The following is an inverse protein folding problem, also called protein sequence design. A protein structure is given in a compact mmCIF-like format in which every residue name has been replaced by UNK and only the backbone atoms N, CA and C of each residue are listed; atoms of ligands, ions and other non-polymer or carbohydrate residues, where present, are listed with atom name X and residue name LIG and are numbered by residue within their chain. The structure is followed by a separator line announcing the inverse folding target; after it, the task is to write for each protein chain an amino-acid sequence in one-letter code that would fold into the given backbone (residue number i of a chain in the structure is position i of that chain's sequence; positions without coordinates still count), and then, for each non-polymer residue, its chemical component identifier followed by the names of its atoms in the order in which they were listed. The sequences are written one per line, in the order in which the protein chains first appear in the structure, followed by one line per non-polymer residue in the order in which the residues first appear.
data_IF_681652961253
#
_entry.id   IF_681652961253
#
_cell.length_a   1.000
_cell.length_b   1.000
_cell.length_c   1.000
_cell.angle_alpha   90.00
_cell.angle_beta   90.00
_cell.angle_gamma   90.00
#
_symmetry.space_group_name_H-M   'P 1'
#
loop_
_entity.id
_entity.type
_entity.pdbx_description
1 polymer ?
#
# COMPACT_ATOMS: atom_id res chain seq x y z
N UNK A 1 -17.50 -5.09 17.58
CA UNK A 1 -16.53 -4.67 17.00
C UNK A 1 -16.03 -3.44 16.88
N UNK A 2 -15.27 -3.32 16.81
CA UNK A 2 -13.99 -2.17 16.93
C UNK A 2 -13.24 -1.66 15.94
N UNK A 3 -12.63 -0.33 15.57
CA UNK A 3 -12.22 -0.33 14.45
C UNK A 3 -10.86 0.38 14.85
N UNK A 4 -9.74 -0.23 14.60
CA UNK A 4 -8.55 0.70 14.91
C UNK A 4 -8.24 0.93 13.08
N UNK A 5 -7.23 2.15 13.16
CA UNK A 5 -6.95 2.92 12.12
C UNK A 5 -5.20 3.17 12.18
N UNK A 6 -4.52 2.49 11.79
CA UNK A 6 -2.92 2.31 11.85
C UNK A 6 -2.29 3.63 11.06
N UNK A 7 -1.74 4.36 11.64
CA UNK A 7 -1.03 5.96 11.18
C UNK A 7 0.37 5.82 11.36
N UNK A 8 0.66 4.97 10.36
CA UNK A 8 2.50 5.55 10.10
C UNK A 8 3.19 6.59 9.02
N UNK A 9 3.46 7.19 10.20
CA UNK A 9 4.26 8.57 10.25
C UNK A 9 5.84 8.86 10.09
N UNK A 10 6.37 10.08 10.00
CA UNK A 10 8.11 10.21 9.81
C UNK A 10 8.03 10.34 11.18
N UNK A 11 7.57 10.09 12.06
CA UNK A 11 7.78 10.22 13.77
C UNK A 11 7.29 9.81 14.65
N UNK A 12 6.41 8.46 14.15
CA UNK A 12 6.39 7.08 14.83
C UNK A 12 5.14 6.91 14.66
N UNK A 13 4.56 5.47 15.08
CA UNK A 13 3.00 5.23 14.80
C UNK A 13 1.89 5.92 15.63
N UNK A 14 0.82 6.20 15.23
CA UNK A 14 0.02 6.98 15.84
C UNK A 14 -1.36 5.61 15.44
N UNK A 15 -2.43 5.39 16.78
CA UNK A 15 -3.58 4.56 16.64
C UNK A 15 -5.06 5.37 16.99
N UNK A 16 -5.99 5.44 16.06
CA UNK A 16 -6.87 6.26 16.40
C UNK A 16 -8.00 4.74 16.46
N UNK A 17 -8.98 4.94 17.44
CA UNK A 17 -9.90 3.85 18.19
C UNK A 17 -11.53 4.44 17.60
N UNK A 18 -12.09 3.72 17.33
CA UNK A 18 -13.54 3.86 17.21
C UNK A 18 -14.59 2.34 17.61
N UNK A 19 -15.69 2.94 18.00
CA UNK A 19 -16.59 1.69 18.01
C UNK A 19 -16.82 1.27 16.60
N UNK A 20 -17.99 0.47 16.30
CA UNK A 20 -18.10 -0.40 14.89
C UNK A 20 -19.14 1.03 13.97
N UNK A 21 -19.88 2.11 15.02
CA UNK A 21 -20.13 2.62 14.45
C UNK A 21 -19.52 4.23 13.64
N UNK A 22 -18.28 4.44 14.20
CA UNK A 22 -17.30 5.18 13.54
C UNK A 22 -17.57 6.77 13.64
N UNK A 23 -18.42 6.97 14.67
CA UNK A 23 -18.85 8.66 15.34
C UNK A 23 -17.91 8.70 15.87
N UNK A 24 -17.23 8.11 17.26
CA UNK A 24 -16.28 9.03 18.27
C UNK A 24 -14.92 8.01 17.87
N UNK A 25 -13.57 8.89 17.82
CA UNK A 25 -13.01 8.68 17.51
C UNK A 25 -11.74 9.35 18.52
N UNK A 26 -10.69 8.23 18.96
CA UNK A 26 -9.86 8.35 20.08
C UNK A 26 -8.03 8.13 19.80
N UNK A 27 -7.36 9.15 19.70
CA UNK A 27 -6.19 9.18 19.53
C UNK A 27 -4.95 8.51 20.25
N UNK A 28 -4.09 7.30 19.93
CA UNK A 28 -3.10 7.28 20.81
C UNK A 28 -1.80 7.22 20.37
N UNK A 29 -0.50 7.66 20.32
CA UNK A 29 0.52 7.67 20.14
C UNK A 29 1.22 9.16 20.22
N UNK A 30 2.40 9.05 20.08
CA UNK A 30 3.36 8.01 18.78
C UNK A 30 3.49 7.10 19.81
N UNK A 31 3.49 5.99 19.42
CA UNK A 31 4.81 4.69 19.87
C UNK A 31 5.52 4.64 18.61
N UNK A 32 6.69 3.85 19.20
CA UNK A 32 8.16 4.22 18.44
C UNK A 32 8.16 5.52 18.10
N UNK A 33 8.47 6.24 18.65
CA UNK A 33 8.63 8.09 19.07
C UNK A 33 10.14 8.20 18.14
N UNK A 34 9.65 9.06 17.16
CA UNK A 34 11.11 9.74 16.04
C UNK A 34 11.48 8.59 15.03
N UNK A 35 11.36 7.54 15.11
CA UNK A 35 11.20 6.74 13.87
C UNK A 35 10.25 6.82 12.55
N UNK A 36 10.72 6.49 11.31
CA UNK A 36 9.84 6.56 10.28
C UNK A 36 9.09 5.58 10.23
N UNK A 37 7.53 5.16 10.03
CA UNK A 37 7.42 3.79 10.15
C UNK A 37 6.35 4.00 8.52
N UNK A 38 6.78 3.13 7.75
CA UNK A 38 6.75 3.44 6.48
C UNK A 38 5.40 2.32 5.98
N UNK A 39 5.18 1.52 6.73
CA UNK A 39 3.90 0.92 7.09
C UNK A 39 3.74 -0.05 8.09
N UNK A 40 2.15 0.09 8.72
CA UNK A 40 2.02 -0.90 9.94
C UNK A 40 0.93 -1.50 9.98
N UNK A 41 1.00 -2.73 9.93
CA UNK A 41 -0.53 -3.80 9.82
C UNK A 41 -0.91 -4.38 11.13
N UNK A 42 -2.24 -4.55 11.66
CA UNK A 42 -2.61 -5.70 12.55
C UNK A 42 -3.23 -6.85 12.16
N UNK A 43 -2.41 -7.73 12.39
CA UNK A 43 -2.30 -8.97 11.50
C UNK A 43 -4.02 -9.45 12.04
N UNK A 44 -4.69 -10.04 11.65
CA UNK A 44 -6.66 -10.04 11.77
C UNK A 44 -6.35 -11.81 12.49
N UNK A 45 -5.20 -12.37 12.01
CA UNK A 45 -5.22 -13.72 12.36
C UNK A 45 -4.96 -14.10 13.86
N UNK A 46 -4.22 -13.60 14.45
CA UNK A 46 -3.51 -13.67 15.83
C UNK A 46 -3.23 -11.94 16.70
N UNK A 47 -3.60 -11.40 16.15
CA UNK A 47 -3.94 -10.39 16.73
C UNK A 47 -2.59 -9.15 16.88
N UNK A 48 -1.47 -9.35 16.54
CA UNK A 48 -0.41 -8.94 16.31
C UNK A 48 -0.38 -7.61 15.26
N UNK A 49 0.17 -6.56 15.66
CA UNK A 49 0.83 -5.41 14.95
C UNK A 49 2.12 -5.76 14.50
N UNK A 50 2.12 -5.59 13.36
CA UNK A 50 3.83 -5.69 12.39
C UNK A 50 4.19 -3.98 12.04
N UNK A 51 5.05 -3.41 12.07
CA UNK A 51 5.60 -2.46 11.75
C UNK A 51 6.66 -2.17 10.71
N UNK A 52 6.79 -1.51 9.85
CA UNK A 52 7.83 -1.38 8.80
C UNK A 52 8.74 -0.20 9.52
N UNK A 53 9.95 -0.26 9.77
CA UNK A 53 10.18 0.68 10.62
C UNK A 53 11.79 1.25 10.27
N UNK A 54 12.12 2.21 10.21
CA UNK A 54 13.37 2.95 9.08
C UNK A 54 13.50 4.01 10.26
N UNK A 55 15.21 3.72 10.03
CA UNK A 55 16.04 4.71 11.23
C UNK A 55 17.34 5.33 10.77
N UNK A 56 17.77 6.55 10.55
CA UNK A 56 18.93 6.77 9.83
C UNK A 56 19.82 6.72 10.51
N UNK A 57 20.43 5.89 11.91
CA UNK A 57 21.19 5.61 12.60
C UNK A 57 21.05 3.86 12.70
N UNK A 58 19.60 3.62 12.67
CA UNK A 58 19.80 2.01 13.14
C UNK A 58 19.40 1.26 11.60
N UNK A 59 18.75 1.92 10.06
CA UNK A 59 18.41 1.09 9.46
C UNK A 59 17.48 0.91 8.93
N UNK A 60 16.86 -0.06 8.12
CA UNK A 60 15.76 -0.92 8.33
C UNK A 60 15.42 -1.98 9.54
N UNK A 61 14.06 -2.00 9.40
CA UNK A 61 13.45 -3.31 10.86
C UNK A 61 12.39 -3.96 10.36
N UNK A 62 12.07 -4.81 10.95
CA UNK A 62 10.85 -4.71 11.37
C UNK A 62 10.34 -5.18 12.77
N UNK A 63 9.45 -3.98 13.24
CA UNK A 63 8.75 -4.30 14.82
C UNK A 63 7.82 -5.08 14.69
N UNK A 64 7.10 -6.27 15.97
CA UNK A 64 6.31 -6.50 16.10
C UNK A 64 5.73 -6.53 17.51
N UNK A 65 4.12 -6.11 18.10
CA UNK A 65 3.47 -5.74 19.30
C UNK A 65 2.49 -6.57 19.51
N UNK A 66 2.52 -7.79 20.27
CA UNK A 66 1.09 -8.24 20.90
C UNK A 66 0.31 -7.72 21.70
N UNK A 67 0.32 -6.29 21.73
CA UNK A 67 -0.40 -5.49 22.72
C UNK A 67 -1.30 -4.15 22.41
N UNK A 68 -1.03 -3.90 20.85
CA UNK A 68 -1.46 -2.46 20.27
C UNK A 68 -0.65 -2.04 20.09
N UNK A 69 0.92 -1.75 20.10
CA UNK A 69 1.44 -0.99 20.50
C UNK A 69 2.32 -0.52 21.11
N UNK A 70 1.98 -0.80 22.79
CA UNK A 70 2.31 -0.35 24.02
C UNK A 70 3.62 -0.57 24.02
N UNK A 71 4.14 -2.20 23.75
CA UNK A 71 5.65 -3.05 23.55
C UNK A 71 5.97 -3.31 22.67
N UNK A 72 7.11 -3.29 21.76
CA UNK A 72 7.67 -3.64 21.06
C UNK A 72 9.06 -4.36 20.70
N UNK A 73 8.68 -5.88 19.86
CA UNK A 73 10.30 -6.21 19.76
C UNK A 73 10.56 -6.04 18.37
N UNK A 74 11.91 -6.23 18.39
CA UNK A 74 12.05 -5.80 17.04
C UNK A 74 12.55 -7.09 16.60
N UNK A 75 12.39 -7.34 15.40
CA UNK A 75 13.36 -8.40 14.24
C UNK A 75 14.44 -8.65 14.23
N UNK A 76 15.09 -9.69 14.10
CA UNK A 76 16.41 -10.21 13.62
C UNK A 76 16.56 -10.44 11.93
N UNK A 77 17.91 -10.56 11.53
CA UNK A 77 18.15 -11.12 10.42
C UNK A 77 17.68 -10.24 8.98
N UNK A 78 17.01 -9.11 9.61
CA UNK A 78 16.85 -8.30 8.27
C UNK A 78 17.88 -7.88 7.16
N UNK A 79 18.13 -8.45 6.43
CA UNK A 79 19.48 -8.02 5.16
C UNK A 79 19.32 -8.32 3.85
N UNK A 80 20.05 -7.69 2.96
CA UNK A 80 20.02 -8.74 1.52
C UNK A 80 21.85 -9.29 2.01
N UNK A 81 21.74 -10.59 0.93
CA UNK A 81 23.08 -11.38 0.88
C UNK A 81 24.41 -10.21 0.46
N UNK A 82 25.25 -10.23 0.63
CA UNK A 82 26.75 -9.86 0.46
C UNK A 82 26.74 -10.20 -1.04
N UNK A 83 26.33 -11.24 -0.89
CA UNK A 83 27.26 -11.35 -2.87
C UNK A 83 26.00 -11.03 -4.09
N UNK A 84 24.98 -10.11 -3.18
CA UNK A 84 23.96 -9.59 -4.60
C UNK A 84 24.17 -8.22 -4.81
N UNK A 85 25.36 -7.91 -4.14
CA UNK A 85 26.40 -6.42 -3.95
C UNK A 85 25.22 -5.50 -3.59
N UNK A 86 23.83 -5.70 -3.12
CA UNK A 86 22.82 -4.23 -2.95
C UNK A 86 22.79 -3.88 -1.12
N UNK A 87 22.36 -2.98 -0.82
CA UNK A 87 22.26 -2.99 0.43
C UNK A 87 21.03 -2.51 0.64
N UNK A 88 20.53 -2.82 1.66
CA UNK A 88 18.95 -2.98 2.59
C UNK A 88 19.24 -1.51 2.73
N UNK A 89 17.96 -0.37 1.88
CA UNK A 89 17.63 1.12 2.29
C UNK A 89 16.57 0.99 2.99
N UNK A 90 15.66 0.44 2.72
CA UNK A 90 14.14 0.78 3.66
C UNK A 90 13.42 -0.53 3.90
N UNK A 91 12.73 -0.88 4.75
CA UNK A 91 11.53 -1.81 5.06
C UNK A 91 10.43 -0.84 4.63
N UNK A 92 9.68 -1.45 3.60
CA UNK A 92 8.55 -0.36 2.89
C UNK A 92 7.26 -0.96 3.16
N UNK A 93 6.87 -2.35 3.35
CA UNK A 93 5.54 -2.81 2.94
C UNK A 93 5.10 -4.24 4.02
N UNK A 94 5.03 -4.12 4.99
CA UNK A 94 4.77 -5.41 5.89
C UNK A 94 3.29 -5.86 5.46
N UNK A 95 3.22 -7.25 5.30
CA UNK A 95 2.16 -8.10 4.92
C UNK A 95 1.21 -9.33 5.44
N UNK A 96 1.08 -9.55 6.02
CA UNK A 96 0.40 -10.89 6.66
C UNK A 96 0.14 -12.14 5.09
N UNK A 97 0.73 -13.21 5.43
CA UNK A 97 0.85 -14.18 4.73
C UNK A 97 -0.73 -15.15 4.68
N UNK A 98 -1.24 -16.06 3.93
CA UNK A 98 -2.14 -16.44 3.89
C UNK A 98 -3.05 -16.96 5.11
N UNK A 99 -4.45 -17.30 5.19
CA UNK A 99 -4.71 -17.78 6.63
C UNK A 99 -4.35 -19.36 7.08
N UNK A 100 -4.19 -20.14 5.98
CA UNK A 100 -3.51 -21.13 6.00
C UNK A 100 -2.68 -21.61 6.69
N UNK A 101 -1.55 -20.17 6.58
CA UNK A 101 -0.40 -20.38 6.98
C UNK A 101 0.09 -18.94 7.90
N UNK A 102 -0.17 -19.33 9.08
CA UNK A 102 -0.28 -18.47 10.69
C UNK A 102 0.71 -17.54 10.76
N UNK A 103 2.27 -18.16 10.09
CA UNK A 103 3.63 -17.54 10.83
C UNK A 103 4.02 -16.71 9.68
N UNK A 104 3.29 -17.00 8.63
CA UNK A 104 3.69 -16.27 7.48
C UNK A 104 3.64 -15.13 7.28
N UNK A 105 4.76 -13.96 6.74
CA UNK A 105 4.85 -12.93 6.78
C UNK A 105 5.71 -12.77 5.28
N UNK A 106 4.93 -11.13 4.65
CA UNK A 106 6.41 -10.52 3.66
C UNK A 106 6.61 -9.59 4.00
N UNK A 107 7.54 -9.28 3.34
CA UNK A 107 7.91 -7.49 3.72
C UNK A 107 8.48 -7.40 2.17
N UNK A 108 7.83 -6.19 1.82
CA UNK A 108 8.67 -5.46 0.50
C UNK A 108 9.45 -4.24 1.05
N UNK A 109 10.48 -4.13 0.15
CA UNK A 109 11.88 -3.66 0.80
C UNK A 109 12.72 -3.14 -0.40
N UNK A 110 13.20 -1.64 -0.36
CA UNK A 110 13.96 -0.89 -1.47
C UNK A 110 15.47 -1.46 -0.93
N UNK A 111 16.36 -1.90 -2.12
CA UNK A 111 16.31 -1.53 -3.92
C UNK A 111 15.39 -2.40 -4.06
N UNK A 112 13.88 -2.82 -4.52
CA UNK A 112 13.22 -3.61 -4.69
C UNK A 112 13.63 -4.78 -4.90
N UNK A 113 13.50 -5.24 -3.39
CA UNK A 113 12.99 -6.79 -2.39
C UNK A 113 12.13 -7.13 -1.81
N UNK A 114 12.24 -8.04 -1.74
CA UNK A 114 11.02 -9.21 -1.29
C UNK A 114 11.27 -10.01 0.21
N UNK A 115 11.09 -9.91 1.30
CA UNK A 115 11.85 -10.60 2.27
C UNK A 115 10.01 -11.59 2.57
N UNK A 116 10.39 -13.21 3.28
CA UNK A 116 9.68 -13.95 3.66
C UNK A 116 9.98 -14.16 4.80
N UNK A 117 9.22 -14.26 6.21
CA UNK A 117 9.32 -14.50 7.65
C UNK A 117 7.97 -15.59 7.51
N UNK A 118 8.63 -17.04 8.30
CA UNK A 118 7.76 -18.31 8.79
C UNK A 118 7.54 -18.46 9.97
N UNK A 119 7.80 -17.63 11.13
CA UNK A 119 8.14 -17.41 12.56
C UNK A 119 7.20 -16.37 13.44
N UNK A 120 6.46 -15.79 12.59
CA UNK A 120 5.55 -14.27 13.00
C UNK A 120 6.55 -13.69 13.18
N UNK A 121 7.34 -13.29 12.25
CA UNK A 121 8.41 -11.81 11.52
C UNK A 121 9.77 -11.69 12.88
N UNK A 122 9.87 -12.96 13.08
CA UNK A 122 11.31 -12.70 14.61
C UNK A 122 12.00 -12.87 13.46
N UNK A 123 12.55 -13.77 12.55
CA UNK A 123 13.57 -13.54 11.46
C UNK A 123 12.79 -13.63 10.02
N UNK A 124 13.76 -12.97 8.95
CA UNK A 124 13.76 -12.52 7.54
C UNK A 124 14.56 -12.97 6.62
N UNK A 125 13.99 -13.70 5.21
CA UNK A 125 15.11 -14.57 4.43
C UNK A 125 14.86 -14.18 3.51
N UNK A 126 15.37 -13.78 2.29
CA UNK A 126 15.34 -12.73 1.17
C UNK A 126 14.57 -14.17 0.13
N UNK A 127 13.92 -13.23 -1.20
CA UNK A 127 13.14 -14.27 -1.71
C UNK A 127 14.23 -13.63 -3.07
N UNK A 128 14.95 -15.07 -3.16
CA UNK A 128 15.93 -14.91 -4.50
C UNK A 128 15.28 -15.11 -5.59
N UNK A 129 13.71 -15.45 -5.70
CA UNK A 129 13.36 -15.10 -7.18
C UNK A 129 12.96 -13.75 -7.81
N UNK A 130 12.63 -12.82 -6.76
CA UNK A 130 12.74 -11.58 -6.71
C UNK A 130 14.24 -10.84 -7.16
N UNK A 131 14.96 -11.02 -6.43
CA UNK A 131 16.47 -10.60 -5.98
C UNK A 131 16.96 -10.45 -6.90
N UNK A 132 17.19 -12.12 -7.63
CA UNK A 132 17.88 -12.82 -8.94
C UNK A 132 16.54 -12.83 -10.51
N UNK A 133 16.24 -11.58 -10.22
CA UNK A 133 14.88 -12.10 -11.30
C UNK A 133 15.76 -12.03 -12.67
N UNK A 134 15.24 -12.56 -13.96
CA UNK A 134 16.18 -12.52 -15.21
C UNK A 134 15.93 -11.09 -15.73
N UNK A 135 14.88 -10.38 -15.27
CA UNK A 135 15.12 -8.84 -16.04
C UNK A 135 15.11 -8.32 -15.08
N UNK A 136 16.11 -8.05 -13.91
CA UNK A 136 16.53 -7.30 -12.82
C UNK A 136 17.40 -6.25 -13.46
N UNK A 137 17.95 -6.14 -14.61
CA UNK A 137 19.43 -5.65 -14.74
C UNK A 137 18.32 -4.16 -15.68
N UNK A 138 17.16 -4.68 -16.10
CA UNK A 138 16.33 -3.88 -16.61
C UNK A 138 15.21 -2.44 -15.87
N UNK A 139 15.40 -2.90 -14.67
CA UNK A 139 14.91 -2.42 -13.61
C UNK A 139 15.50 -0.82 -13.64
N UNK A 140 14.65 0.50 -13.21
CA UNK A 140 15.14 1.45 -13.37
C UNK A 140 14.59 2.42 -11.87
N UNK A 141 15.23 2.79 -10.89
CA UNK A 141 14.95 3.33 -10.11
C UNK A 141 13.91 4.68 -10.43
N UNK A 142 13.17 4.38 -9.91
CA UNK A 142 11.79 5.97 -9.80
C UNK A 142 12.35 6.88 -9.12
N UNK A 143 11.88 8.39 -9.27
CA UNK A 143 11.88 9.24 -8.48
C UNK A 143 12.12 8.97 -6.77
N UNK A 144 11.44 8.26 -6.63
CA UNK A 144 11.23 7.55 -5.23
C UNK A 144 11.93 6.10 -4.45
N UNK A 145 13.24 6.00 -5.70
CA UNK A 145 13.53 4.73 -5.33
C UNK A 145 13.03 3.46 -6.00
N UNK A 146 13.80 2.44 -6.26
CA UNK A 146 13.24 1.28 -6.21
C UNK A 146 12.94 0.67 -5.44
N UNK A 147 11.43 0.31 -4.90
CA UNK A 147 10.80 -0.20 -3.81
C UNK A 147 9.96 -1.55 -4.31
N UNK A 148 10.18 -2.18 -3.32
CA UNK A 148 9.04 -3.09 -3.45
C UNK A 148 7.31 -2.70 -2.23
N UNK A 149 6.42 -1.94 -2.95
CA UNK A 149 5.62 -1.59 -1.90
C UNK A 149 4.28 -1.80 -1.81
N UNK A 150 4.26 -2.92 -2.90
CA UNK A 150 2.56 -4.02 -2.45
C UNK A 150 2.89 -5.19 -2.44
N UNK A 151 2.55 -5.53 -1.36
CA UNK A 151 2.10 -7.13 -1.80
C UNK A 151 0.78 -7.74 -1.25
N UNK A 152 0.41 -8.74 -2.12
CA UNK A 152 -1.01 -9.22 -1.90
C UNK A 152 -0.93 -10.86 -2.23
N UNK A 153 -1.66 -10.87 -1.17
CA UNK A 153 -1.76 -12.84 -1.60
C UNK A 153 -3.60 -12.89 -1.10
N UNK A 154 -3.60 -14.17 -2.53
CA UNK A 154 -4.85 -14.36 -3.21
C UNK A 154 -5.13 -15.58 -1.69
N UNK A 155 -6.44 -14.65 -1.37
CA UNK A 155 -6.99 -15.55 -0.14
C UNK A 155 -8.26 -17.11 -0.56
N UNK A 156 -7.75 -16.97 -1.81
CA UNK A 156 -8.28 -19.00 -2.15
C UNK A 156 -6.97 -19.71 -2.43
N UNK A 157 -5.62 -18.95 -2.42
CA UNK A 157 -4.22 -19.93 -3.20
C UNK A 157 -3.22 -19.07 -2.55
N UNK A 158 -2.78 -19.56 -1.78
CA UNK A 158 -1.34 -19.67 -0.61
C UNK A 158 -0.36 -19.42 -1.75
N UNK A 159 -0.27 -20.19 -2.40
CA UNK A 159 0.98 -19.99 -3.69
C UNK A 159 0.60 -18.21 -4.70
N UNK A 160 -0.55 -18.10 -5.08
CA UNK A 160 -0.44 -16.99 -5.44
C UNK A 160 -0.19 -15.42 -4.87
N UNK A 161 0.82 -14.85 -5.51
CA UNK A 161 1.41 -13.91 -4.54
C UNK A 161 1.66 -12.79 -6.25
N UNK A 162 1.27 -11.54 -5.70
CA UNK A 162 1.46 -10.20 -6.57
C UNK A 162 2.52 -9.32 -5.70
N UNK A 163 3.89 -8.54 -6.45
CA UNK A 163 4.06 -7.44 -5.76
C UNK A 163 4.59 -6.60 -6.46
N UNK A 164 4.29 -5.24 -6.66
CA UNK A 164 4.20 -3.60 -6.70
C UNK A 164 5.65 -3.60 -6.75
N UNK A 165 6.26 -3.41 -7.81
CA UNK A 165 8.18 -2.39 -7.28
C UNK A 165 8.13 -1.30 -8.05
N UNK A 166 8.17 -0.36 -7.70
CA UNK A 166 8.76 1.42 -8.27
C UNK A 166 9.53 0.69 -9.28
N UNK A 167 9.41 1.03 -10.55
CA UNK A 167 9.89 1.01 -12.20
C UNK A 167 10.68 -0.05 -12.45
N UNK A 168 9.64 -0.99 -11.90
CA UNK A 168 9.94 -2.78 -12.35
C UNK A 168 8.59 -2.98 -12.92
N UNK A 169 7.56 -2.68 -12.39
CA UNK A 169 6.42 -3.45 -12.93
C UNK A 169 5.33 -4.17 -11.50
N UNK A 170 4.26 -5.04 -12.08
CA UNK A 170 3.76 -6.37 -11.07
C UNK A 170 4.36 -6.98 -11.82
N UNK A 171 4.75 -8.00 -10.42
CA UNK A 171 5.24 -9.65 -10.70
C UNK A 171 4.12 -10.24 -9.94
N UNK A 172 3.92 -11.75 -10.54
CA UNK A 172 3.28 -12.57 -9.85
C UNK A 172 3.52 -14.21 -9.67
N UNK A 173 4.24 -14.51 -8.61
CA UNK A 173 3.93 -16.08 -8.41
C UNK A 173 2.83 -16.65 -8.18
N UNK A 174 2.69 -18.12 -8.91
CA UNK A 174 2.21 -19.28 -8.60
C UNK A 174 2.78 -20.09 -7.95
N UNK A 175 3.42 -20.17 -7.43
CA UNK A 175 4.71 -21.08 -6.48
C UNK A 175 4.78 -21.04 -5.28
N UNK A 176 4.42 -19.43 -4.51
CA UNK A 176 4.27 -19.45 -3.54
C UNK A 176 5.87 -18.41 -3.08
N UNK A 177 6.19 -17.85 -4.34
CA UNK A 177 7.20 -16.81 -4.29
C UNK A 177 8.76 -17.43 -4.81
N UNK A 178 8.91 -18.84 -5.17
CA UNK A 178 10.07 -19.43 -5.61
C UNK A 178 10.32 -18.84 -6.88
N UNK A 179 9.23 -18.52 -7.95
CA UNK A 179 9.74 -18.17 -8.83
C UNK A 179 8.32 -16.83 -9.22
N UNK A 180 8.83 -15.67 -10.01
CA UNK A 180 8.34 -14.35 -10.23
C UNK A 180 8.33 -14.11 -12.13
N UNK A 181 6.90 -14.05 -12.54
CA UNK A 181 6.37 -13.38 -14.12
C UNK A 181 6.16 -12.09 -13.88
N UNK A 182 6.45 -10.94 -14.74
CA UNK A 182 6.20 -10.14 -15.00
C UNK A 182 4.40 -10.30 -15.43
N UNK A 183 3.96 -9.06 -14.60
CA UNK A 183 2.57 -9.05 -15.45
C UNK A 183 1.89 -7.83 -15.44
N UNK A 184 2.39 -6.73 -16.75
CA UNK A 184 2.02 -5.73 -16.63
C UNK A 184 1.46 -5.87 -18.75
N UNK A 185 0.74 -6.61 -18.59
CA UNK A 185 0.38 -6.38 -20.53
C UNK A 185 -0.61 -5.34 -20.39
N UNK A 186 -0.53 -4.47 -21.31
CA UNK A 186 -1.50 -3.69 -20.74
C UNK A 186 -1.16 -2.24 -20.51
N UNK A 187 0.00 -2.31 -19.43
CA UNK A 187 -0.03 -0.87 -18.31
C UNK A 187 1.20 -0.49 -19.10
N UNK A 188 1.08 0.98 -19.25
CA UNK A 188 1.74 1.79 -20.66
C UNK A 188 3.28 2.65 -19.28
N UNK A 189 4.29 2.50 -19.95
CA UNK A 189 5.16 3.50 -18.95
C UNK A 189 5.60 4.65 -20.43
N UNK A 190 5.38 5.25 -20.65
CA UNK A 190 5.19 6.67 -20.97
C UNK A 190 6.28 7.25 -21.32
N UNK A 191 7.12 6.81 -20.27
CA UNK A 191 8.60 7.72 -20.26
C UNK A 191 9.64 7.01 -20.51
N UNK A 192 9.35 5.62 -20.99
CA UNK A 192 10.42 4.47 -21.62
C UNK A 192 9.89 4.52 -23.02
N UNK A 193 11.32 4.47 -23.83
CA UNK A 193 11.08 4.56 -25.40
C UNK A 193 9.97 3.61 -26.15
N UNK A 194 9.88 2.56 -25.17
CA UNK A 194 8.47 1.10 -26.11
C UNK A 194 7.67 1.61 -24.73
N UNK A 195 6.68 2.10 -25.11
CA UNK A 195 5.34 2.38 -24.48
C UNK A 195 5.12 1.29 -23.33
N UNK A 196 4.57 0.33 -23.90
CA UNK A 196 4.42 -1.27 -23.50
C UNK A 196 5.19 -2.52 -23.13
N UNK A 197 6.61 -2.27 -22.52
CA UNK A 197 7.00 -3.03 -22.22
C UNK A 197 7.22 -4.33 -20.90
N UNK A 198 7.66 -5.11 -21.36
CA UNK A 198 7.53 -6.35 -20.43
C UNK A 198 7.97 -5.85 -19.29
N UNK A 199 9.13 -4.71 -18.49
CA UNK A 199 9.28 -4.74 -17.26
C UNK A 199 9.35 -2.76 -17.54
N UNK A 200 9.07 -2.56 -16.04
CA UNK A 200 9.82 -1.07 -16.20
C UNK A 200 8.67 -0.42 -15.83
N UNK A 201 7.53 -0.35 -15.81
CA UNK A 201 6.28 0.13 -15.15
C UNK A 201 6.93 0.89 -13.95
N UNK A 202 6.33 2.24 -13.58
CA UNK A 202 6.54 2.70 -12.37
C UNK A 202 5.29 2.62 -11.66
N UNK A 203 4.64 1.16 -11.21
CA UNK A 203 3.45 0.68 -9.92
C UNK A 203 3.99 1.75 -9.09
N UNK A 204 2.71 2.34 -8.37
CA UNK A 204 2.69 2.93 -7.28
C UNK A 204 1.37 2.36 -6.58
N UNK A 205 0.46 1.69 -6.38
CA UNK A 205 0.04 0.85 -5.60
C UNK A 205 -0.75 -0.51 -6.48
N UNK A 206 -0.75 -1.33 -6.23
CA UNK A 206 -1.14 -2.67 -6.62
C UNK A 206 -2.12 -3.12 -5.50
N UNK A 207 -3.73 -3.27 -5.94
CA UNK A 207 -4.43 -4.14 -4.76
C UNK A 207 -5.18 -5.26 -5.42
N UNK A 208 -5.46 -6.55 -4.84
CA UNK A 208 -6.65 -7.40 -4.92
C UNK A 208 -7.76 -7.50 -4.25
N UNK A 209 -9.13 -7.87 -5.25
CA UNK A 209 -9.88 -7.50 -4.45
C UNK A 209 -10.31 -8.81 -3.58
N UNK A 210 -10.65 -8.37 -2.65
CA UNK A 210 -10.29 -9.86 -1.42
C UNK A 210 -11.92 -10.66 -1.94
N UNK A 211 -13.08 -10.51 -2.35
CA UNK A 211 -13.75 -11.09 -2.84
C UNK A 211 -14.16 -11.73 -4.03
N UNK A 212 -12.87 -10.94 -4.69
CA UNK A 212 -12.73 -11.69 -5.75
C UNK A 212 -11.66 -11.23 -6.65
N UNK A 213 -10.74 -12.18 -6.33
CA UNK A 213 -9.47 -12.36 -6.06
C UNK A 213 -8.46 -12.20 -7.66
N UNK A 214 -9.59 -12.58 -8.56
CA UNK A 214 -9.62 -12.31 -10.24
C UNK A 214 -9.07 -11.24 -10.65
N UNK A 215 -9.71 -9.77 -9.91
CA UNK A 215 -9.71 -8.92 -10.04
C UNK A 215 -8.66 -8.27 -9.60
N UNK A 216 -7.28 -7.32 -10.01
CA UNK A 216 -6.76 -6.22 -9.23
C UNK A 216 -7.00 -5.09 -9.94
N UNK A 217 -6.42 -4.22 -8.78
CA UNK A 217 -6.25 -2.52 -9.67
C UNK A 217 -4.93 -2.17 -9.12
N UNK A 218 -4.85 -1.31 -10.36
CA UNK A 218 -3.31 -0.80 -9.80
C UNK A 218 -3.84 1.05 -10.27
N UNK A 219 -2.91 1.93 -9.07
CA UNK A 219 -2.65 3.08 -9.89
C UNK A 219 -1.32 2.87 -9.85
N UNK A 220 -1.02 3.81 -11.04
CA UNK A 220 0.00 3.96 -11.94
C UNK A 220 0.40 5.27 -12.32
N UNK A 221 2.28 5.07 -12.75
CA UNK A 221 2.40 6.82 -13.14
C UNK A 221 2.19 7.07 -14.34
N UNK A 222 1.37 5.89 -15.82
CA UNK A 222 0.62 6.69 -16.38
C UNK A 222 -0.56 5.99 -16.48
N UNK A 223 -1.07 6.13 -15.16
CA UNK A 223 -2.99 5.44 -15.06
C UNK A 223 -3.43 4.82 -13.99
N UNK A 224 -4.64 4.96 -14.26
CA UNK A 224 -5.13 3.79 -13.12
C UNK A 224 -5.61 2.99 -14.21
N UNK A 225 -5.24 1.27 -13.70
CA UNK A 225 -5.58 0.00 -14.43
C UNK A 225 -6.51 -0.42 -13.34
N UNK A 226 -7.07 -1.58 -14.13
CA UNK A 226 -7.87 -3.21 -14.01
C UNK A 226 -7.86 -4.14 -15.01
N UNK A 227 -7.43 -5.17 -13.83
CA UNK A 227 -7.27 -6.68 -14.65
C UNK A 227 -8.31 -7.47 -14.02
N UNK A 228 -9.12 -8.17 -14.88
CA UNK A 228 -9.97 -8.87 -14.67
C UNK A 228 -9.81 -10.56 -14.74
N UNK A 229 -8.53 -11.01 -14.73
CA UNK A 229 -7.88 -12.15 -15.64
C UNK A 229 -6.51 -12.44 -14.49
N UNK A 230 -6.70 -12.06 -13.17
CA UNK A 230 -5.38 -12.26 -12.58
C UNK A 230 -4.08 -11.55 -12.62
N UNK A 231 -4.27 -10.23 -13.42
CA UNK A 231 -3.07 -9.90 -13.77
C UNK A 231 -2.63 -9.86 -15.28
N UNK A 232 -3.00 -11.10 -16.19
CA UNK A 232 -2.79 -11.57 -17.25
C UNK A 232 -2.70 -9.95 -18.46
N UNK A 233 -4.18 -9.47 -18.13
CA UNK A 233 -4.19 -8.19 -19.09
C UNK A 233 -4.83 -7.28 -17.96
N UNK A 234 -4.12 -5.46 -18.65
CA UNK A 234 -4.69 -4.41 -17.78
C UNK A 234 -5.05 -3.65 -18.50
N UNK A 235 -6.22 -3.12 -18.39
CA UNK A 235 -7.41 -1.90 -19.27
C UNK A 235 -6.81 -0.73 -18.39
N UNK A 236 -6.82 0.44 -18.63
CA UNK A 236 -6.61 1.56 -18.97
C UNK A 236 -7.87 2.20 -18.64
N UNK A 237 -8.41 2.86 -17.30
CA UNK A 237 -9.72 3.35 -16.79
C UNK A 237 -9.37 4.83 -16.31
N UNK A 238 -8.57 5.70 -16.69
CA UNK A 238 -8.10 7.40 -16.22
C UNK A 238 -8.62 8.04 -17.25
N UNK A 239 -9.49 7.81 -18.18
CA UNK A 239 -10.19 8.61 -19.37
C UNK A 239 -11.86 9.45 -19.06
N UNK A 240 -11.89 8.55 -17.81
CA UNK A 240 -13.86 9.52 -17.64
C UNK A 240 -13.71 10.26 -15.81
N UNK A 241 -13.55 11.31 -15.96
CA UNK A 241 -13.96 11.93 -14.72
C UNK A 241 -12.67 12.38 -13.89
N UNK A 242 -11.51 11.86 -14.36
CA UNK A 242 -10.45 12.01 -13.34
C UNK A 242 -10.06 13.40 -13.69
N UNK A 243 -9.34 14.11 -12.98
CA UNK A 243 -8.54 14.99 -13.69
C UNK A 243 -6.98 15.37 -14.09
N UNK A 244 -6.88 13.98 -13.69
CA UNK A 244 -5.31 13.55 -13.97
C UNK A 244 -5.47 12.07 -13.63
N UNK A 245 -4.40 11.70 -14.97
CA UNK A 245 -4.19 9.98 -14.85
C UNK A 245 -3.00 9.84 -13.51
N UNK A 246 -2.63 10.71 -13.17
CA UNK A 246 -1.48 10.55 -12.09
C UNK A 246 -1.59 10.69 -10.44
N UNK A 247 -1.41 9.67 -9.57
CA UNK A 247 -1.64 9.71 -8.17
C UNK A 247 -0.98 8.70 -7.61
N UNK A 248 -0.42 8.04 -6.19
CA UNK A 248 0.12 7.44 -5.65
C UNK A 248 -0.94 6.59 -5.04
N UNK A 249 -1.95 6.94 -4.03
CA UNK A 249 -3.00 6.38 -3.52
C UNK A 249 -4.39 5.30 -4.23
N UNK A 250 -4.83 4.17 -3.66
CA UNK A 250 -5.68 3.28 -4.19
C UNK A 250 -6.37 3.08 -2.98
N UNK A 251 -7.39 2.79 -2.87
CA UNK A 251 -8.76 1.62 -1.74
C UNK A 251 -9.71 1.36 -3.17
N UNK A 252 -9.57 0.25 -1.91
CA UNK A 252 -11.54 -0.51 -2.84
C UNK A 252 -12.56 -0.68 -1.62
N UNK A 253 -13.56 -0.46 -2.56
CA UNK A 253 -14.80 -1.41 -1.05
C UNK A 253 -14.60 -3.11 -1.21
N UNK A 254 -14.00 -3.58 -0.30
CA UNK A 254 -13.71 -4.74 -0.06
C UNK A 254 -15.11 -5.78 -0.18
N UNK A 255 -16.17 -5.24 -0.15
CA UNK A 255 -17.75 -6.00 -0.43
C UNK A 255 -17.97 -5.54 -2.34
N UNK A 256 -17.42 -4.57 -2.53
CA UNK A 256 -18.01 -4.14 -4.06
C UNK A 256 -16.84 -4.01 -5.27
N UNK A 257 -16.70 -5.29 -5.86
CA UNK A 257 -15.50 -5.24 -6.85
C UNK A 257 -15.07 -4.25 -7.71
N UNK A 258 -16.53 -3.24 -7.93
CA UNK A 258 -16.82 -2.40 -9.02
C UNK A 258 -17.05 -0.77 -8.44
N UNK A 259 -16.25 -1.06 -6.82
CA UNK A 259 -15.85 0.42 -6.15
C UNK A 259 -14.61 0.24 -6.09
N UNK A 260 -13.78 1.80 -6.79
CA UNK A 260 -12.23 1.98 -6.07
C UNK A 260 -12.24 3.55 -6.12
N UNK A 261 -11.14 3.84 -4.92
CA UNK A 261 -10.95 5.26 -4.54
C UNK A 261 -9.37 5.47 -5.32
N UNK A 262 -9.48 6.71 -5.93
CA UNK A 262 -7.88 7.05 -6.25
C UNK A 262 -7.77 8.90 -5.74
N UNK A 263 -6.85 9.33 -5.66
CA UNK A 263 -6.61 10.59 -5.24
C UNK A 263 -5.20 11.19 -6.33
N UNK A 264 -5.79 11.62 -7.50
CA UNK A 264 -5.44 12.12 -8.63
C UNK A 264 -4.59 13.23 -8.01
N UNK A 265 -3.29 13.28 -8.46
CA UNK A 265 -2.13 14.76 -8.55
C UNK A 265 -2.33 15.36 -9.61
N UNK A 266 -1.30 16.52 -9.75
CA UNK A 266 -1.37 17.42 -10.72
C UNK A 266 -0.21 16.89 -11.67
N UNK A 267 0.84 16.07 -11.18
CA UNK A 267 1.76 15.04 -12.37
C UNK A 267 3.34 14.84 -11.32
N UNK A 268 3.93 13.99 -11.74
CA UNK A 268 5.66 13.52 -11.42
C UNK A 268 5.93 14.71 -11.23
N UNK A 269 5.90 15.62 -11.45
CA UNK A 269 6.86 16.79 -11.42
C UNK A 269 5.76 17.63 -9.84
N UNK A 270 4.97 17.86 -10.72
CA UNK A 270 4.20 18.48 -8.95
C UNK A 270 3.28 17.40 -8.24
N UNK A 271 3.65 17.22 -7.34
CA UNK A 271 3.11 15.48 -6.76
C UNK A 271 1.99 16.76 -5.23
N UNK A 272 1.31 17.42 -5.92
CA UNK A 272 0.44 17.79 -4.96
C UNK A 272 -1.31 17.78 -5.82
N UNK A 273 -2.57 17.89 -5.18
CA UNK A 273 -3.36 17.58 -5.27
C UNK A 273 -3.92 18.10 -6.65
N UNK A 274 -4.56 17.94 -7.45
CA UNK A 274 -5.26 18.52 -8.61
C UNK A 274 -6.07 19.70 -8.46
N UNK A 275 -5.30 20.93 -8.83
CA UNK A 275 -6.26 22.48 -8.38
C UNK A 275 -6.22 22.64 -7.15
N UNK A 276 -4.92 21.92 -6.73
CA UNK A 276 -5.12 22.74 -5.01
C UNK A 276 -5.96 22.07 -4.44
N UNK A 277 -6.92 21.16 -4.44
CA UNK A 277 -8.30 20.46 -3.69
C UNK A 277 -7.96 19.33 -3.30
N UNK A 278 -8.27 18.63 -2.62
CA UNK A 278 -8.29 17.37 -1.64
C UNK A 278 -9.03 17.11 -2.15
N UNK A 279 -8.94 15.86 -3.77
CA UNK A 279 -10.21 15.30 -4.53
C UNK A 279 -9.82 13.82 -3.78
N UNK A 280 -10.99 13.26 -3.56
CA UNK A 280 -11.42 11.48 -3.61
C UNK A 280 -12.33 11.60 -4.94
N UNK A 281 -11.29 10.89 -5.87
CA UNK A 281 -12.52 10.31 -7.22
C UNK A 281 -13.46 9.01 -6.40
N UNK A 282 -14.20 8.53 -6.92
CA UNK A 282 -14.66 7.32 -6.68
C UNK A 282 -15.49 6.79 -7.75
N UNK A 283 -15.21 5.52 -8.30
CA UNK A 283 -15.55 4.88 -9.34
C UNK A 283 -17.02 3.91 -8.78
N UNK A 284 -18.06 3.41 -9.19
CA UNK A 284 -19.34 2.56 -8.89
C UNK A 284 -19.61 1.67 -9.95
N UNK A 285 -18.54 1.76 -10.95
CA UNK A 285 -19.12 0.79 -12.37
C UNK A 285 -17.89 0.16 -12.80
N UNK A 286 -17.05 0.11 -12.15
CA UNK A 286 -15.57 -0.81 -12.27
C UNK A 286 -14.55 -0.07 -13.23
N UNK A 287 -14.28 1.54 -12.55
CA UNK A 287 -13.72 2.24 -13.56
C UNK A 287 -14.02 2.89 -15.13
N UNK A 288 -15.56 2.36 -15.21
CA UNK A 288 -15.90 2.72 -16.77
C UNK A 288 -16.09 4.69 -16.70
N UNK A 289 -16.64 5.31 -14.76
CA UNK A 289 -16.62 6.64 -14.51
C UNK A 289 -16.08 6.76 -13.00
N UNK A 290 -15.27 8.09 -13.37
CA UNK A 290 -15.20 8.57 -11.88
C UNK A 290 -15.86 9.88 -11.35
N UNK A 291 -16.67 9.53 -10.06
CA UNK A 291 -16.83 10.67 -9.54
C UNK A 291 -16.48 11.61 -8.14
N UNK A 292 -16.28 12.77 -8.40
CA UNK A 292 -15.62 13.46 -6.91
C UNK A 292 -16.48 13.11 -5.54
N UNK A 293 -15.85 12.94 -4.68
CA UNK A 293 -16.30 12.22 -3.17
C UNK A 293 -15.11 13.25 -2.29
N UNK A 294 -15.86 13.95 -2.59
CA UNK A 294 -14.71 14.84 -1.29
C UNK A 294 -15.31 15.90 -0.31
N UNK A 295 -16.91 16.11 -0.08
CA UNK A 295 -17.74 16.42 1.22
C UNK A 295 -16.99 16.17 2.12
N UNK A 296 -16.61 17.51 2.97
CA UNK A 296 -16.06 17.52 4.38
C UNK A 296 -14.34 17.88 3.91
N UNK A 297 -13.91 17.24 3.04
CA UNK A 297 -12.20 17.89 2.56
C UNK A 297 -12.12 19.13 2.95
N UNK A 298 -10.89 19.89 2.54
CA UNK A 298 -10.58 20.71 1.99
C UNK A 298 -10.77 21.27 1.24
N UNK A 299 -11.36 22.36 0.45
CA UNK A 299 -11.88 22.96 -0.64
C UNK A 299 -10.15 24.00 -1.32
N UNK A 300 -9.24 24.32 0.03
CA UNK A 300 -8.21 24.26 -0.40
C UNK A 300 -7.00 23.94 0.13
N UNK A 301 -6.08 22.95 -0.47
CA UNK A 301 -5.10 22.12 0.25
C UNK A 301 -4.06 21.62 -0.97
N UNK A 302 -3.09 22.46 -0.64
CA UNK A 302 -1.82 21.77 -1.41
C UNK A 302 -0.93 20.30 -1.16
N UNK A 303 -1.55 19.32 -1.16
CA UNK A 303 -0.75 18.28 -0.16
C UNK A 303 -0.42 17.18 -1.43
N UNK A 304 0.24 16.30 -0.83
CA UNK A 304 0.13 14.79 -1.79
C UNK A 304 -0.02 13.65 -0.62
N UNK A 305 -0.69 12.83 -1.07
CA UNK A 305 -0.95 11.36 -0.51
C UNK A 305 -0.50 10.03 -1.37
N UNK A 306 0.71 9.58 0.02
CA UNK A 306 1.32 8.57 -0.78
C UNK A 306 0.65 7.55 -0.91
N UNK A 307 1.41 6.46 -1.62
CA UNK A 307 0.63 5.31 -1.84
C UNK A 307 0.01 4.20 -1.07
N UNK A 308 0.85 4.42 0.26
CA UNK A 308 0.11 4.03 1.13
C UNK A 308 -0.88 4.60 2.15
N UNK A 309 -1.34 5.80 1.86
CA UNK A 309 -1.91 7.01 2.45
C UNK A 309 -3.63 6.80 2.62
N UNK A 310 -4.17 5.62 1.71
CA UNK A 310 -5.69 5.31 1.88
C UNK A 310 -5.61 3.57 2.41
N UNK A 311 -6.92 3.33 3.33
CA UNK A 311 -7.07 1.82 3.41
C UNK A 311 -8.94 1.74 3.59
N UNK A 312 -9.10 0.93 4.19
CA UNK A 312 -10.39 0.47 4.17
C UNK A 312 -11.06 -0.43 5.29
N UNK A 313 -11.49 -0.29 6.12
CA UNK A 313 -12.52 -1.40 6.86
C UNK A 313 -13.08 -2.34 6.18
N UNK A 314 -13.72 -3.82 7.10
CA UNK A 314 -14.60 -4.57 6.84
C UNK A 314 -15.88 -4.36 7.10
N UNK A 315 -16.44 -3.46 7.57
CA UNK A 315 -17.52 -2.76 8.26
C UNK A 315 -18.55 -2.95 7.18
N UNK A 316 -20.03 -2.84 7.58
CA UNK A 316 -20.64 -2.15 6.60
C UNK A 316 -21.54 -1.04 6.94
N UNK A 317 -21.63 0.27 6.42
CA UNK A 317 -20.89 0.43 5.03
C UNK A 317 -19.50 0.11 5.68
N UNK A 318 -18.73 0.13 4.24
CA UNK A 318 -17.24 0.19 4.53
C UNK A 318 -16.67 1.72 4.97
N UNK A 319 -15.86 1.82 5.72
CA UNK A 319 -14.92 2.88 5.82
C UNK A 319 -13.54 2.98 4.77
N UNK A 320 -13.53 3.89 4.49
CA UNK A 320 -12.28 4.63 3.86
C UNK A 320 -11.90 5.78 4.37
N UNK A 321 -10.30 5.50 4.67
CA UNK A 321 -9.53 6.54 5.49
C UNK A 321 -8.08 6.99 4.59
N UNK A 322 -8.61 8.09 4.40
CA UNK A 322 -6.90 8.86 4.17
C UNK A 322 -5.79 9.46 4.80
N UNK A 323 -4.60 9.77 4.66
CA UNK A 323 -3.72 10.33 5.35
C UNK A 323 -3.29 11.27 4.52
N UNK A 324 -2.47 12.32 4.86
CA UNK A 324 -1.54 13.26 3.85
C UNK A 324 -0.60 13.66 4.53
N UNK A 325 0.57 14.13 3.89
CA UNK A 325 1.49 14.35 3.81
C UNK A 325 1.69 15.53 4.86
N UNK A 326 0.86 16.42 4.99
CA UNK A 326 0.39 17.46 5.70
C UNK A 326 -0.02 17.14 7.18
N UNK A 327 0.00 15.76 7.35
CA UNK A 327 -0.64 15.18 8.90
C UNK A 327 -1.56 15.42 9.36
N UNK A 328 -2.51 15.49 8.41
CA UNK A 328 -4.35 15.09 8.47
C UNK A 328 -5.06 13.54 8.19
N UNK A 329 -5.73 12.86 9.00
CA UNK A 329 -5.93 11.69 8.74
C UNK A 329 -7.71 12.40 8.44
N UNK A 330 -8.17 11.73 7.57
CA UNK A 330 -9.68 11.87 6.93
C UNK A 330 -10.37 10.26 7.01
N UNK A 331 -11.55 10.29 7.15
CA UNK A 331 -12.74 8.91 7.24
C UNK A 331 -13.92 9.24 6.53
N UNK A 332 -14.31 8.49 5.86
CA UNK A 332 -15.75 8.56 5.27
C UNK A 332 -15.94 6.79 5.03
N UNK A 333 -17.62 7.34 5.70
CA UNK A 333 -18.55 5.68 5.52
C UNK A 333 -19.80 6.21 4.63
N UNK A 334 -19.36 6.57 3.13
CA UNK A 334 -20.24 6.99 2.35
C UNK A 334 -20.67 8.60 2.09
N UNK A 335 -20.90 9.07 3.24
CA UNK A 335 -21.76 10.22 3.12
C UNK A 335 -20.70 11.64 3.52
N UNK A 336 -19.68 11.31 3.22
CA UNK A 336 -18.40 12.62 3.02
C UNK A 336 -17.58 12.79 4.14
N UNK A 337 -16.01 12.96 4.40
CA UNK A 337 -15.73 13.08 5.06
C UNK A 337 -15.75 13.08 6.05
N UNK A 338 -14.66 13.44 7.42
CA UNK A 338 -14.66 13.90 8.50
C UNK A 338 -13.15 13.34 8.66
N UNK A 339 -12.33 14.97 9.36
CA UNK A 339 -11.30 14.97 10.10
C UNK A 339 -11.03 14.10 11.12
N UNK A 340 -10.34 12.99 11.10
CA UNK A 340 -9.95 12.72 12.48
C UNK A 340 -8.94 12.59 13.15
N UNK A 341 -8.00 13.36 12.68
CA UNK A 341 -6.94 14.13 13.57
C UNK A 341 -5.98 15.14 12.82
N UNK A 342 -5.18 15.69 13.03
CA UNK A 342 -5.09 16.96 11.37
C UNK A 342 -3.29 17.41 12.78
N UNK A 343 -2.04 18.27 11.92
CA UNK A 343 -1.35 18.32 12.78
C UNK A 343 -0.35 17.04 13.12
N UNK A 344 -0.76 16.32 12.85
CA UNK A 344 0.55 15.09 12.87
C UNK A 344 1.78 15.45 12.27
N UNK A 345 2.84 14.41 12.25
CA UNK A 345 4.16 14.06 11.52
C UNK A 345 3.51 14.10 10.16
N UNK A 346 4.28 13.70 9.32
CA UNK A 346 3.66 13.86 7.74
C UNK A 346 3.48 12.23 7.61
N UNK A 347 1.90 12.18 7.09
CA UNK A 347 1.51 10.54 6.95
C UNK A 347 1.97 9.48 6.06
N UNK A 348 2.30 8.56 6.02
CA UNK A 348 3.73 7.85 5.34
C UNK A 348 2.37 6.18 4.87
N UNK A 349 1.77 6.26 5.97
CA UNK A 349 0.52 5.15 5.47
C UNK A 349 -0.63 5.10 6.23
N UNK A 350 -1.44 4.42 6.17
CA UNK A 350 -3.10 4.55 6.25
C UNK A 350 -3.34 2.82 6.41
N UNK A 351 -3.17 2.32 7.49
CA UNK A 351 -4.34 1.18 7.38
C UNK A 351 -5.32 0.90 8.40
N UNK A 352 -6.42 0.29 8.25
CA UNK A 352 -7.33 -0.08 8.76
C UNK A 352 -7.56 -1.51 9.33
N UNK A 353 -7.98 -2.15 10.35
CA UNK A 353 -8.52 -3.07 11.15
C UNK A 353 -9.79 -3.32 11.99
N UNK A 354 -10.23 -4.79 11.30
CA UNK A 354 -11.43 -4.51 12.45
C UNK A 354 -10.97 -4.91 13.73
N UNK A 355 -11.21 -4.51 15.01
CA UNK A 355 -10.63 -5.40 16.83
C UNK A 355 -12.08 -5.68 17.54
N UNK A 356 -11.58 -6.76 17.94
CA UNK A 356 -12.87 -7.45 19.11
C UNK A 356 -13.51 -6.21 19.85
#
# INVERSE_FOLDING_TARGET
MSVVVLAGTRKGLFLLHSDEERRSWSLEGPTLPGWEIFHAVLDQRDGVVYAAVNSFVYGATVHRSNDLGRTWERSEGLGLPEESGLKLEKAWHVEPGHDSEADTLWLGAAPGALFRSEDGGAEWTDVKGILEHPTRERWAPGAGGMCCHSVQVDPRDPRRIYVGISAAGVFRSDDGGESWTPANKGTAADFLPEQYPEVGQCVHKVLLHPERPDRLWQQNHCGVYRSDDRGENWQRLDGNGLPSSFGFALALDPRDPDVAYVVPEEGAENRVTSGGRLGVYRTSDAGASWELHADGLPDSAWVAVLREGMAYDRLDPAGVYLGTQSGSIYASTGDGWIELASQLPPVLSVEAANWP
#
